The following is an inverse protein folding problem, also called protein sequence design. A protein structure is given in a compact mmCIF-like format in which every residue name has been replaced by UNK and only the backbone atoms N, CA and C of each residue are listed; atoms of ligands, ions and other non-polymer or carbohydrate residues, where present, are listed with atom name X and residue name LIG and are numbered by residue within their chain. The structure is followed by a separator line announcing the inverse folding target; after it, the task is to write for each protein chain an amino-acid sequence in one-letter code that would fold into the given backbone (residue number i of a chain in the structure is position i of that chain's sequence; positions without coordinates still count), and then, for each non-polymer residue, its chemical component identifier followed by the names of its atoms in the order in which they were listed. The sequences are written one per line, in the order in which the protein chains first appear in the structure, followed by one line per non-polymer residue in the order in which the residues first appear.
data_IF_273055148401
#
_entry.id   IF_273055148401
#
_cell.length_a   1.000
_cell.length_b   1.000
_cell.length_c   1.000
_cell.angle_alpha   90.00
_cell.angle_beta   90.00
_cell.angle_gamma   90.00
#
_symmetry.space_group_name_H-M   'P 1'
#
loop_
_entity.id
_entity.type
_entity.pdbx_description
1 polymer ?
#
# COMPACT_ATOMS: atom_id res chain seq x y z
N UNK A 1 -18.47 3.93 -10.38
CA UNK A 1 -18.17 2.66 -10.30
C UNK A 1 -16.74 3.16 -9.33
N UNK A 2 -15.98 2.45 -8.00
CA UNK A 2 -15.13 2.81 -7.89
C UNK A 2 -14.30 1.44 -7.82
N UNK A 3 -12.82 1.31 -8.07
CA UNK A 3 -11.93 0.42 -7.88
C UNK A 3 -11.15 0.33 -6.61
N UNK A 4 -11.36 -0.58 -5.79
CA UNK A 4 -10.03 -1.03 -4.66
C UNK A 4 -9.38 -2.34 -5.02
N UNK A 5 -8.46 -2.70 -5.41
CA UNK A 5 -7.60 -1.19 -5.39
C UNK A 5 -6.83 -1.53 -7.03
N UNK A 6 -5.77 -0.11 -7.25
CA UNK A 6 -4.73 -0.45 -8.78
C UNK A 6 -3.39 0.01 -7.63
N UNK A 7 -2.83 -2.03 -7.62
CA UNK A 7 -1.59 -1.56 -7.39
C UNK A 7 -0.41 -0.62 -7.33
N UNK A 8 0.41 -0.23 -6.37
CA UNK A 8 1.55 0.70 -7.10
C UNK A 8 2.43 -0.38 -6.91
N UNK A 9 3.35 -0.44 -8.22
CA UNK A 9 4.79 -1.14 -8.37
C UNK A 9 5.78 -0.63 -7.41
N UNK A 10 6.39 -2.20 -6.85
CA UNK A 10 8.04 -1.41 -5.55
C UNK A 10 8.62 -0.75 -6.23
N UNK A 11 9.00 -0.74 -7.78
CA UNK A 11 10.18 0.53 -8.46
C UNK A 11 9.57 1.47 -8.22
N UNK A 12 8.48 2.26 -8.10
CA UNK A 12 7.61 3.34 -8.18
C UNK A 12 8.16 3.89 -6.49
N UNK A 13 7.68 3.14 -5.59
CA UNK A 13 8.08 3.09 -4.20
C UNK A 13 9.37 3.64 -3.91
N UNK A 14 10.39 2.37 -4.61
CA UNK A 14 12.14 2.88 -3.87
C UNK A 14 12.33 3.62 -5.26
N UNK A 15 12.07 4.10 -6.28
CA UNK A 15 12.43 4.87 -7.29
C UNK A 15 13.51 4.44 -7.66
N UNK A 16 13.36 3.15 -8.27
CA UNK A 16 14.14 2.25 -8.93
C UNK A 16 14.32 3.02 -10.48
N UNK A 17 15.56 2.41 -11.22
CA UNK A 17 15.13 3.45 -12.48
C UNK A 17 14.56 3.00 -13.70
N UNK A 18 13.99 1.96 -13.39
CA UNK A 18 12.83 1.54 -14.44
C UNK A 18 11.15 2.35 -13.43
N UNK A 19 11.00 3.17 -12.70
CA UNK A 19 9.91 3.61 -12.16
C UNK A 19 9.01 3.85 -13.21
N UNK A 20 10.10 5.11 -14.12
CA UNK A 20 8.80 5.16 -15.13
C UNK A 20 8.02 4.81 -15.89
N UNK A 21 8.81 3.80 -16.42
CA UNK A 21 7.75 2.33 -17.45
C UNK A 21 6.91 1.87 -16.66
N UNK A 22 6.75 1.93 -15.45
CA UNK A 22 5.58 1.41 -14.40
C UNK A 22 4.31 2.54 -13.93
N UNK A 23 5.06 3.52 -14.16
CA UNK A 23 3.98 4.83 -13.76
C UNK A 23 3.45 4.90 -15.05
N UNK A 24 4.19 4.52 -16.06
CA UNK A 24 3.61 4.59 -17.91
C UNK A 24 2.36 3.85 -18.05
N UNK A 25 2.75 2.28 -17.37
CA UNK A 25 1.76 1.62 -16.96
C UNK A 25 0.49 1.56 -16.14
N UNK A 26 0.79 2.43 -15.42
CA UNK A 26 -0.14 2.84 -14.46
C UNK A 26 -0.95 3.93 -14.64
N UNK A 27 -0.55 4.70 -15.83
CA UNK A 27 -1.26 5.94 -16.56
C UNK A 27 -1.97 5.47 -17.41
N UNK A 28 -2.02 4.39 -18.31
CA UNK A 28 -2.50 3.58 -19.42
C UNK A 28 -3.31 2.91 -18.47
N UNK A 29 -3.62 2.22 -17.12
CA UNK A 29 -4.24 1.49 -16.42
C UNK A 29 -5.45 2.47 -16.13
N UNK A 30 -5.70 4.14 -15.77
CA UNK A 30 -6.23 5.30 -15.33
C UNK A 30 -6.80 5.67 -16.73
N UNK A 31 -5.88 5.68 -17.93
CA UNK A 31 -6.98 6.03 -18.96
C UNK A 31 -7.94 5.41 -19.72
N UNK A 32 -7.75 3.45 -19.60
CA UNK A 32 -8.63 2.26 -19.00
C UNK A 32 -9.55 2.40 -18.50
N UNK A 33 -9.34 2.21 -17.31
CA UNK A 33 -10.60 2.84 -16.30
C UNK A 33 -11.57 4.13 -16.95
N UNK A 34 -10.87 5.50 -17.15
CA UNK A 34 -12.00 6.61 -17.61
C UNK A 34 -12.63 6.23 -18.86
N UNK A 35 -11.99 5.66 -19.78
CA UNK A 35 -13.02 4.81 -20.83
C UNK A 35 -14.08 4.63 -20.38
N UNK A 36 -13.96 3.17 -19.23
CA UNK A 36 -15.11 2.81 -18.83
C UNK A 36 -16.36 3.35 -17.58
N UNK A 37 -16.07 4.60 -17.54
CA UNK A 37 -16.59 5.81 -16.45
C UNK A 37 -16.38 5.09 -15.22
N UNK A 38 -15.00 4.86 -14.93
CA UNK A 38 -14.49 4.75 -13.61
C UNK A 38 -14.11 5.99 -13.14
N UNK A 39 -14.18 6.48 -11.92
CA UNK A 39 -13.82 7.63 -11.49
C UNK A 39 -13.44 7.73 -10.24
N UNK A 40 -12.82 6.48 -9.85
CA UNK A 40 -12.64 6.53 -8.33
C UNK A 40 -11.42 5.00 -7.85
N UNK A 41 -10.47 5.36 -7.97
CA UNK A 41 -9.62 4.50 -7.64
C UNK A 41 -9.01 4.93 -5.83
N UNK A 42 -9.09 3.52 -5.65
CA UNK A 42 -7.84 3.44 -3.87
C UNK A 42 -7.07 2.93 -4.11
N UNK A 43 -6.17 3.37 -3.90
CA UNK A 43 -4.56 2.51 -3.26
C UNK A 43 -4.07 2.89 -2.69
N UNK A 44 -3.11 1.86 -2.27
CA UNK A 44 -1.92 2.33 -0.89
C UNK A 44 -0.56 2.66 -1.55
N UNK A 45 0.56 3.21 -0.56
CA UNK A 45 1.72 3.11 -1.07
C UNK A 45 2.44 2.27 -0.08
N UNK A 46 2.18 1.34 0.76
CA UNK A 46 3.01 0.76 1.54
C UNK A 46 3.74 -0.01 1.12
N UNK A 47 5.18 -0.34 1.76
CA UNK A 47 6.36 -0.72 1.47
C UNK A 47 5.85 -2.48 1.38
N UNK A 48 6.51 -3.22 0.73
CA UNK A 48 6.26 -4.74 0.71
C UNK A 48 5.01 -5.56 0.84
N UNK A 49 4.23 -4.81 2.33
CA UNK A 49 3.33 -5.77 2.96
C UNK A 49 2.25 -4.77 2.94
N UNK A 50 0.95 -4.70 2.59
CA UNK A 50 -0.38 -3.98 2.33
C UNK A 50 -0.65 -3.80 4.29
N UNK A 51 -2.01 -4.13 4.56
CA UNK A 51 -2.38 -4.14 6.10
C UNK A 51 -1.74 -5.57 6.10
N UNK A 52 -1.10 -5.40 7.46
CA UNK A 52 -0.78 -6.41 8.67
C UNK A 52 -1.42 -7.10 9.75
N UNK A 53 -1.95 -8.11 9.99
CA UNK A 53 -2.21 -8.79 11.05
C UNK A 53 -1.77 -10.08 11.24
N UNK A 54 -1.56 -10.16 12.78
CA UNK A 54 -1.33 -11.49 13.53
C UNK A 54 -2.14 -12.32 13.89
N UNK A 55 -3.49 -12.30 13.93
CA UNK A 55 -4.80 -12.95 13.96
C UNK A 55 -5.10 -12.14 12.89
N UNK A 56 -6.05 -13.72 12.53
CA UNK A 56 -7.71 -13.42 11.06
C UNK A 56 -8.98 -13.52 11.78
N UNK A 57 -8.89 -14.80 13.07
CA UNK A 57 -9.67 -14.82 13.82
C UNK A 57 -9.59 -14.64 15.62
N UNK A 58 -9.42 -14.00 16.25
CA UNK A 58 -9.31 -13.30 16.99
C UNK A 58 -10.75 -13.41 18.07
N UNK A 59 -10.61 -14.33 18.97
CA UNK A 59 -12.40 -14.70 19.32
C UNK A 59 -12.49 -13.69 20.60
N UNK A 60 -13.44 -13.24 20.42
CA UNK A 60 -14.06 -11.98 21.48
C UNK A 60 -14.90 -12.51 22.62
N UNK A 61 -15.15 -11.65 23.72
CA UNK A 61 -16.06 -12.10 24.44
C UNK A 61 -17.61 -12.40 23.97
N UNK A 62 -18.01 -11.91 22.71
CA UNK A 62 -19.42 -11.90 22.64
C UNK A 62 -19.64 -13.19 21.71
N UNK A 63 -18.75 -13.76 21.42
CA UNK A 63 -18.42 -15.11 20.22
C UNK A 63 -18.30 -14.81 18.80
N UNK A 64 -17.56 -13.23 19.02
CA UNK A 64 -17.59 -12.81 17.41
C UNK A 64 -15.87 -12.99 17.45
N UNK A 65 -15.34 -12.92 16.01
CA UNK A 65 -13.99 -13.31 15.68
C UNK A 65 -13.85 -11.70 15.10
N UNK A 66 -12.45 -11.15 15.15
CA UNK A 66 -12.43 -10.22 14.59
C UNK A 66 -10.07 -10.01 14.16
N UNK A 67 -9.68 -9.67 12.84
CA UNK A 67 -8.56 -9.54 12.95
C UNK A 67 -7.90 -8.38 13.96
N UNK A 68 -6.77 -8.86 14.22
CA UNK A 68 -5.95 -8.65 15.25
C UNK A 68 -4.59 -8.11 14.98
N UNK A 69 -3.90 -7.23 15.72
CA UNK A 69 -2.44 -7.18 15.46
C UNK A 69 -1.76 -7.11 16.79
N UNK A 70 -0.57 -7.79 16.84
CA UNK A 70 0.43 -7.51 18.48
C UNK A 70 1.54 -7.37 17.61
N UNK A 71 2.20 -6.19 18.52
CA UNK A 71 3.75 -5.90 18.12
C UNK A 71 4.79 -7.51 18.52
N UNK A 72 4.16 -7.46 19.42
CA UNK A 72 5.43 -8.89 20.00
C UNK A 72 5.32 -9.51 19.14
N UNK A 73 3.62 -10.37 18.60
CA UNK A 73 3.97 -11.50 17.51
C UNK A 73 4.80 -10.93 16.45
N UNK A 74 4.65 -9.44 16.02
CA UNK A 74 5.82 -9.52 15.03
C UNK A 74 6.83 -9.16 14.98
N UNK A 75 7.58 -9.07 16.70
CA UNK A 75 9.05 -8.68 17.12
C UNK A 75 9.37 -10.14 17.26
N UNK A 76 8.92 -11.23 17.21
CA UNK A 76 8.88 -12.44 16.98
C UNK A 76 9.32 -13.24 16.15
N UNK A 77 8.85 -12.45 14.77
CA UNK A 77 8.78 -13.09 13.62
C UNK A 77 10.03 -12.76 12.99
N UNK A 78 11.02 -13.76 12.26
CA UNK A 78 11.98 -13.48 11.33
C UNK A 78 11.26 -13.22 10.19
N UNK A 79 11.56 -12.16 9.80
CA UNK A 79 10.74 -12.05 7.92
C UNK A 79 11.26 -13.06 6.97
N UNK A 80 12.41 -13.52 7.51
CA UNK A 80 13.53 -14.76 6.42
C UNK A 80 12.36 -15.95 6.69
N UNK A 81 12.13 -16.02 7.89
CA UNK A 81 11.26 -17.59 8.36
C UNK A 81 9.68 -17.05 8.81
N UNK A 82 9.52 -16.29 8.41
CA UNK A 82 7.84 -15.96 8.58
C UNK A 82 7.22 -16.99 7.58
N UNK A 83 7.56 -17.11 6.03
CA UNK A 83 7.05 -17.35 5.25
C UNK A 83 6.61 -19.23 5.20
N UNK A 84 7.42 -19.52 6.11
CA UNK A 84 7.12 -21.19 6.14
C UNK A 84 6.13 -21.55 7.11
N UNK A 85 5.68 -20.70 7.82
CA UNK A 85 4.83 -20.26 9.36
C UNK A 85 3.80 -20.37 8.74
N UNK A 86 3.46 -19.02 7.90
CA UNK A 86 2.21 -18.70 7.51
C UNK A 86 1.48 -19.16 6.08
N UNK A 87 1.69 -19.72 5.45
CA UNK A 87 1.70 -20.61 4.69
C UNK A 87 1.04 -21.82 5.01
N UNK A 88 1.25 -22.27 6.19
CA UNK A 88 0.42 -23.25 6.88
C UNK A 88 -0.74 -22.99 7.45
N UNK A 89 -0.22 -21.65 8.03
CA UNK A 89 -2.24 -21.39 9.11
C UNK A 89 -3.15 -20.99 8.09
N UNK A 90 -2.66 -20.44 6.66
CA UNK A 90 -4.14 -19.57 6.12
C UNK A 90 -5.33 -20.33 6.02
N UNK A 91 -5.23 -21.47 5.64
CA UNK A 91 -7.14 -22.09 5.47
C UNK A 91 -6.63 -21.84 3.67
N UNK A 92 -5.80 -21.52 2.99
CA UNK A 92 -6.32 -21.07 1.48
C UNK A 92 -6.77 -19.49 1.34
N UNK A 93 -6.43 -18.71 2.36
CA UNK A 93 -6.97 -17.20 2.26
C UNK A 93 -5.88 -16.41 2.35
N UNK A 94 -5.54 -15.74 1.17
CA UNK A 94 -4.72 -14.94 1.39
C UNK A 94 -4.66 -13.49 1.14
N UNK A 95 -3.92 -12.77 1.99
CA UNK A 95 -4.00 -11.51 2.43
C UNK A 95 -3.05 -10.41 0.80
N UNK A 96 -3.68 -9.33 0.74
CA UNK A 96 -3.06 -8.74 0.08
C UNK A 96 -1.74 -8.22 0.54
N UNK A 97 -1.04 -8.45 -0.79
CA UNK A 97 0.70 -8.30 -0.53
C UNK A 97 0.98 -9.08 0.41
N UNK A 98 0.77 -10.46 0.28
CA UNK A 98 1.01 -11.63 0.95
C UNK A 98 1.06 -12.86 -0.10
N UNK A 99 0.89 -12.85 -1.83
CA UNK A 99 0.95 -13.49 -2.73
C UNK A 99 1.95 -14.26 -2.65
N UNK A 100 1.63 -15.56 -3.08
CA UNK A 100 3.06 -17.21 -3.03
C UNK A 100 4.10 -16.02 -3.99
N UNK A 101 3.88 -15.63 -5.25
CA UNK A 101 4.98 -15.50 -6.34
C UNK A 101 5.26 -14.54 -5.60
N UNK A 102 5.12 -13.21 -4.83
CA UNK A 102 5.29 -12.14 -4.05
C UNK A 102 6.37 -12.34 -3.20
N UNK A 103 6.31 -13.70 -2.28
CA UNK A 103 6.49 -14.02 -1.33
C UNK A 103 8.11 -14.70 -1.67
N UNK A 104 8.12 -15.41 -2.43
CA UNK A 104 9.43 -15.83 -3.42
C UNK A 104 10.82 -14.98 -3.33
N UNK A 105 10.10 -13.52 -4.01
CA UNK A 105 10.81 -12.37 -3.67
C UNK A 105 11.26 -11.88 -2.74
N UNK A 106 10.44 -11.91 -1.36
CA UNK A 106 10.56 -10.86 -0.45
C UNK A 106 11.89 -10.25 -0.06
N UNK A 107 13.18 -11.58 -0.39
CA UNK A 107 14.23 -10.97 0.10
C UNK A 107 14.71 -10.10 -0.29
N UNK A 108 14.36 -9.62 -1.80
CA UNK A 108 15.22 -9.28 -2.72
C UNK A 108 13.92 -7.36 -2.96
N UNK A 109 13.00 -7.47 -2.50
CA UNK A 109 11.95 -6.77 -1.80
C UNK A 109 12.89 -6.22 -0.76
N UNK A 110 13.21 -7.18 0.23
CA UNK A 110 13.63 -5.92 1.59
C UNK A 110 15.48 -5.38 1.29
N UNK A 111 15.62 -5.75 0.16
CA UNK A 111 16.88 -4.82 -0.21
C UNK A 111 16.58 -3.95 -1.32
N UNK A 112 15.69 -3.86 -1.26
CA UNK A 112 14.79 -2.82 -2.80
C UNK A 112 14.66 -1.59 -1.31
N UNK A 113 14.33 -1.93 -1.03
CA UNK A 113 13.72 -0.90 0.34
C UNK A 113 15.20 -0.57 1.45
N UNK A 114 16.14 -1.23 1.66
CA UNK A 114 17.01 -0.91 2.49
C UNK A 114 17.72 0.41 2.91
N UNK A 115 17.89 1.13 1.73
CA UNK A 115 17.74 2.59 1.85
C UNK A 115 16.62 3.90 1.40
N UNK A 116 15.37 3.25 1.79
CA UNK A 116 14.40 4.05 1.51
C UNK A 116 13.73 4.15 3.20
N UNK A 117 13.75 5.24 3.86
CA UNK A 117 13.66 5.82 4.40
C UNK A 117 12.17 6.65 4.13
N UNK A 118 11.19 7.33 5.41
CA UNK A 118 10.29 8.30 5.27
C UNK A 118 10.18 9.10 4.37
N UNK A 119 11.19 10.15 4.23
CA UNK A 119 10.99 11.17 3.41
C UNK A 119 11.73 10.61 2.02
N UNK A 120 12.58 9.75 1.21
CA UNK A 120 12.42 8.81 0.35
C UNK A 120 11.00 8.32 -0.35
N UNK A 121 10.65 7.68 0.69
CA UNK A 121 9.15 7.41 0.20
C UNK A 121 8.05 8.20 -0.02
N UNK A 122 8.60 9.22 0.70
CA UNK A 122 7.25 10.18 0.68
C UNK A 122 7.58 11.23 -0.83
N UNK A 123 8.92 11.15 -0.93
CA UNK A 123 9.10 12.23 -2.03
C UNK A 123 8.92 11.12 -3.33
N UNK A 124 9.44 9.71 -3.39
CA UNK A 124 8.49 8.93 -4.27
C UNK A 124 7.31 8.59 -4.59
N UNK A 125 5.86 9.18 -3.58
CA UNK A 125 5.01 9.16 -3.63
C UNK A 125 4.54 10.46 -4.40
N UNK A 126 4.81 11.52 -3.82
CA UNK A 126 4.84 12.70 -4.44
C UNK A 126 5.25 12.65 -6.35
N UNK A 127 5.98 12.29 -6.29
CA UNK A 127 6.44 12.07 -7.71
C UNK A 127 5.68 11.37 -8.34
N UNK A 128 5.10 10.28 -8.21
CA UNK A 128 4.22 9.27 -8.80
C UNK A 128 2.53 10.19 -9.17
N UNK A 129 2.25 10.88 -8.08
CA UNK A 129 1.23 11.13 -7.85
C UNK A 129 1.13 12.95 -9.06
N UNK A 130 2.60 13.47 -8.84
CA UNK A 130 2.70 14.77 -9.80
C UNK A 130 2.59 13.88 -11.27
N UNK A 131 3.32 12.60 -11.79
CA UNK A 131 2.95 12.09 -13.22
C UNK A 131 1.73 11.63 -13.59
N UNK A 132 1.10 11.17 -12.62
CA UNK A 132 -0.24 10.41 -13.24
C UNK A 132 -1.36 11.43 -13.25
N UNK A 133 -1.76 13.02 -11.98
CA UNK A 133 -2.64 13.55 -12.29
C UNK A 133 -2.94 14.62 -13.16
N UNK A 134 -2.11 14.20 -14.37
CA UNK A 134 -3.09 14.85 -15.85
C UNK A 134 -3.58 13.61 -16.16
N UNK A 135 -3.64 12.78 -16.29
CA UNK A 135 -4.20 11.51 -16.41
C UNK A 135 -6.02 11.85 -16.03
N UNK A 136 -5.50 11.80 -14.06
CA UNK A 136 -6.54 12.06 -13.46
C UNK A 136 -7.72 13.18 -13.69
N UNK A 137 -6.78 14.46 -14.19
CA UNK A 137 -8.03 15.56 -15.01
C UNK A 137 -8.63 15.34 -16.02
N UNK A 138 -8.05 14.53 -16.92
CA UNK A 138 -8.08 14.27 -17.99
C UNK A 138 -9.41 13.72 -18.08
N UNK A 139 -9.36 12.42 -17.14
CA UNK A 139 -11.02 11.67 -17.32
C UNK A 139 -11.67 11.85 -16.13
N UNK A 140 -11.57 12.67 -15.38
CA UNK A 140 -11.83 12.95 -13.66
C UNK A 140 -12.17 11.95 -12.68
N UNK A 141 -10.93 11.44 -13.05
CA UNK A 141 -10.70 9.97 -11.86
C UNK A 141 -10.16 10.57 -10.64
N UNK A 142 -10.57 10.38 -9.33
CA UNK A 142 -10.32 10.60 -7.95
C UNK A 142 -9.38 9.47 -7.74
N UNK A 143 -8.16 9.52 -7.07
CA UNK A 143 -7.22 8.35 -6.58
C UNK A 143 -7.05 8.84 -4.90
N UNK A 144 -7.47 7.90 -4.47
CA UNK A 144 -7.85 7.69 -2.59
C UNK A 144 -6.81 7.06 -2.04
N UNK A 145 -5.92 7.95 -1.55
CA UNK A 145 -4.77 6.80 -1.34
C UNK A 145 -5.54 6.02 0.31
N UNK A 146 -5.34 4.99 0.77
CA UNK A 146 -5.86 4.59 2.11
C UNK A 146 -4.65 4.51 2.60
N UNK A 147 -4.55 5.21 4.54
CA UNK A 147 -4.08 5.14 4.98
C UNK A 147 -3.12 4.22 5.51
N UNK A 148 -2.10 3.98 6.01
CA UNK A 148 -1.30 2.85 5.93
C UNK A 148 -1.66 2.09 7.35
N UNK A 149 -1.81 0.84 7.37
CA UNK A 149 -2.28 -0.01 8.07
C UNK A 149 -1.18 -1.19 8.23
N UNK A 150 -0.57 -0.86 9.61
CA UNK A 150 -0.49 -0.30 10.95
C UNK A 150 -0.14 0.92 10.37
N UNK A 151 -0.44 1.77 11.31
CA UNK A 151 -0.02 3.25 11.43
C UNK A 151 1.41 3.37 11.96
N UNK A 152 2.29 2.44 11.89
CA UNK A 152 3.66 2.63 12.51
C UNK A 152 4.69 1.62 11.81
N UNK A 153 5.82 1.43 11.66
CA UNK A 153 6.81 0.56 10.90
C UNK A 153 6.98 -0.73 11.06
N UNK A 154 6.59 -1.39 10.21
CA UNK A 154 6.45 -3.05 10.56
C UNK A 154 7.89 -3.80 10.12
N UNK A 155 8.47 -4.33 10.88
CA UNK A 155 9.86 -5.31 10.02
C UNK A 155 11.05 -4.27 9.69
N UNK A 156 10.92 -2.89 10.22
CA UNK A 156 11.66 -1.72 9.49
C UNK A 156 11.29 -0.76 8.44
N UNK A 157 10.53 -1.28 7.84
CA UNK A 157 9.86 -0.86 6.56
C UNK A 157 9.07 0.30 6.67
N UNK A 158 9.60 1.55 6.14
CA UNK A 158 8.22 3.16 6.71
C UNK A 158 7.53 2.54 6.42
N UNK A 159 6.69 3.82 7.03
CA UNK A 159 5.24 3.76 6.79
C UNK A 159 4.83 5.41 6.70
N UNK A 160 4.05 6.31 5.89
CA UNK A 160 4.23 7.24 5.32
C UNK A 160 2.52 8.06 5.27
N UNK A 161 1.60 6.99 5.96
CA UNK A 161 0.42 8.23 5.81
C UNK A 161 -0.40 7.28 7.17
N UNK A 162 0.17 8.12 8.04
CA UNK A 162 0.14 7.54 9.80
C UNK A 162 -0.57 8.28 10.32
N UNK A 163 -0.55 9.44 9.97
CA UNK A 163 -1.42 10.78 10.71
C UNK A 163 -1.70 11.95 9.95
N UNK A 164 -2.70 12.82 10.76
CA UNK A 164 -3.23 14.00 10.24
C UNK A 164 -2.11 14.85 9.40
N UNK A 165 -1.02 15.19 9.98
CA UNK A 165 0.05 16.22 9.72
C UNK A 165 0.71 15.19 8.61
N UNK A 166 0.63 14.01 8.25
CA UNK A 166 1.24 13.31 6.98
C UNK A 166 0.08 13.40 5.81
N UNK A 167 -0.87 13.03 6.13
CA UNK A 167 -2.38 13.08 5.52
C UNK A 167 -2.16 15.02 4.31
N UNK A 168 -1.84 15.90 5.94
CA UNK A 168 -1.86 17.34 5.30
C UNK A 168 -0.71 17.50 4.43
N UNK A 169 0.72 17.11 5.02
CA UNK A 169 1.89 17.41 3.74
C UNK A 169 1.38 16.90 2.66
N UNK A 170 0.96 15.48 2.33
CA UNK A 170 0.69 14.88 1.01
C UNK A 170 -0.53 15.65 0.04
N UNK A 171 -1.34 16.32 0.97
CA UNK A 171 -2.83 17.44 0.14
C UNK A 171 -2.06 18.67 -0.06
N UNK A 172 -0.81 19.36 0.61
CA UNK A 172 -0.07 20.62 0.23
C UNK A 172 0.78 20.18 -0.65
N UNK A 173 1.77 18.83 -0.83
CA UNK A 173 2.33 18.96 -1.51
C UNK A 173 1.78 18.24 -3.24
N UNK A 174 1.05 17.98 -3.51
CA UNK A 174 0.00 17.48 -4.65
C UNK A 174 -1.33 18.15 -4.87
N UNK A 175 -0.86 19.32 -5.07
CA UNK A 175 -2.42 20.51 -4.87
C UNK A 175 -3.02 20.14 -6.13
N UNK A 176 -4.22 19.04 -5.82
CA UNK A 176 -4.79 18.69 -6.82
C UNK A 176 -6.22 18.22 -6.33
N UNK A 177 -7.30 18.46 -7.27
CA UNK A 177 -8.67 18.25 -6.58
C UNK A 177 -8.65 16.56 -6.78
N UNK A 178 -7.93 15.83 -7.38
CA UNK A 178 -8.29 14.46 -7.80
C UNK A 178 -7.09 13.71 -6.91
N UNK A 179 -6.40 14.42 -5.85
CA UNK A 179 -5.53 13.66 -4.72
C UNK A 179 -6.48 13.81 -3.53
N UNK A 180 -6.82 12.67 -3.20
CA UNK A 180 -7.54 12.41 -1.56
C UNK A 180 -7.20 11.50 -1.07
N UNK A 181 -8.23 10.95 -0.04
CA UNK A 181 -7.88 9.86 1.10
C UNK A 181 -9.21 8.80 1.67
N UNK A 182 -8.97 7.91 1.35
CA UNK A 182 -9.72 6.71 1.67
C UNK A 182 -10.36 6.65 3.40
N UNK A 183 -11.21 7.19 3.46
CA UNK A 183 -11.74 7.08 4.81
C UNK A 183 -11.97 5.48 5.59
N UNK A 184 -10.78 4.93 6.01
CA UNK A 184 -11.04 3.91 6.10
C UNK A 184 -11.38 4.01 7.74
N UNK A 185 -12.28 3.00 8.72
CA UNK A 185 -12.06 3.36 9.89
C UNK A 185 -11.86 2.17 10.69
N UNK A 186 -11.17 1.17 10.19
CA UNK A 186 -10.46 0.04 10.50
C UNK A 186 -8.96 0.30 10.47
N UNK A 187 -8.05 1.74 10.13
CA UNK A 187 -6.84 1.87 10.21
C UNK A 187 -6.65 3.08 10.97
#
# INVERSE_FOLDING_TARGET
AGIESVNVHDAIKTGAPERDQYIDNYIETLENLGKEDIHLVCYNFMPVFDWTRTELARMRPDGSTVLAYTQEAVDALDPEKMFDSIAGDMNGTVMPGWEPERMEHVKELFEMYKEIDDEKLFENLKYFLERIMPVCDKYDINMAIHPDDPAWSVFGLPRIIINKENICRLMKAVDNKHNGVTFCSGS
#
